data_IF_207416535213
#
_entry.id   IF_207416535213
#
_cell.length_a   1.000
_cell.length_b   1.000
_cell.length_c   1.000
_cell.angle_alpha   90.00
_cell.angle_beta   90.00
_cell.angle_gamma   90.00
#
_symmetry.space_group_name_H-M   'P 1'
#
loop_
_entity.id
_entity.type
_entity.pdbx_description
1 polymer ?
#
# COMPACT_ATOMS: atom_id res chain seq x y z
N UNK A 1 6.35 -34.22 12.91
CA UNK A 1 5.93 -32.59 13.52
C UNK A 1 7.04 -31.49 12.84
N UNK A 2 7.16 -30.77 11.69
CA UNK A 2 7.90 -30.03 11.71
C UNK A 2 7.88 -28.71 12.36
N UNK A 3 9.04 -28.76 13.28
CA UNK A 3 8.92 -27.34 13.97
C UNK A 3 8.86 -26.20 13.20
N UNK A 4 8.11 -25.44 12.68
CA UNK A 4 7.86 -24.11 12.11
C UNK A 4 8.35 -23.20 12.84
N UNK A 5 9.03 -22.39 12.72
CA UNK A 5 9.66 -21.12 13.03
C UNK A 5 9.11 -20.26 12.96
N UNK A 6 7.82 -19.43 14.17
CA UNK A 6 7.33 -18.46 13.55
C UNK A 6 7.84 -17.37 13.20
N UNK A 7 8.12 -16.85 12.36
CA UNK A 7 8.61 -15.31 12.51
C UNK A 7 8.14 -14.48 12.86
N UNK A 8 8.56 -13.66 14.01
CA UNK A 8 7.88 -12.71 14.56
C UNK A 8 8.70 -11.53 14.81
N UNK A 9 8.31 -9.96 14.64
CA UNK A 9 8.38 -9.04 14.53
C UNK A 9 7.50 -7.68 15.09
N UNK A 10 8.30 -7.37 16.91
CA UNK A 10 7.52 -7.11 17.53
C UNK A 10 5.75 -7.49 18.14
N UNK A 11 6.40 -8.68 17.96
CA UNK A 11 5.28 -9.57 18.54
C UNK A 11 3.74 -9.69 17.97
N UNK A 12 4.45 -9.21 16.06
CA UNK A 12 3.32 -9.71 14.85
C UNK A 12 3.85 -10.60 14.46
N UNK A 13 2.86 -11.80 14.34
CA UNK A 13 3.37 -12.98 13.56
C UNK A 13 3.26 -12.64 11.95
N UNK A 14 4.13 -13.62 11.21
CA UNK A 14 4.41 -13.14 10.12
C UNK A 14 3.40 -14.79 9.77
N UNK A 15 2.27 -14.62 9.25
CA UNK A 15 1.51 -16.05 8.59
C UNK A 15 2.25 -16.90 8.13
N UNK A 16 2.91 -18.45 8.26
CA UNK A 16 3.86 -19.06 7.71
C UNK A 16 2.79 -20.26 6.99
N UNK A 17 2.37 -19.57 6.35
CA UNK A 17 1.24 -20.09 5.15
C UNK A 17 1.86 -20.54 3.18
N UNK A 18 1.53 -21.13 2.46
CA UNK A 18 2.11 -21.55 1.32
C UNK A 18 1.77 -20.10 0.51
N UNK A 19 0.44 -19.27 0.67
CA UNK A 19 -0.04 -18.18 -0.04
C UNK A 19 0.93 -16.88 0.77
N UNK A 20 1.23 -16.72 2.20
CA UNK A 20 2.27 -15.72 2.67
C UNK A 20 3.37 -16.37 1.83
N UNK A 21 4.39 -17.17 1.81
CA UNK A 21 5.43 -17.34 1.19
C UNK A 21 5.72 -17.09 -0.26
N UNK A 22 4.70 -17.54 -0.96
CA UNK A 22 4.01 -17.28 -2.59
C UNK A 22 4.12 -15.51 -2.93
N UNK A 23 3.25 -14.91 -2.21
CA UNK A 23 3.35 -13.58 -2.10
C UNK A 23 4.63 -13.14 -1.85
N UNK A 24 5.27 -13.30 -0.74
CA UNK A 24 6.67 -12.98 -0.43
C UNK A 24 7.76 -13.09 -1.53
N UNK A 25 7.79 -14.04 -2.34
CA UNK A 25 8.62 -14.72 -3.12
C UNK A 25 8.35 -13.65 -4.71
N UNK A 26 7.07 -13.90 -4.81
CA UNK A 26 6.17 -13.04 -5.92
C UNK A 26 6.92 -11.52 -5.75
N UNK A 27 6.28 -10.30 -4.70
CA UNK A 27 6.98 -9.31 -4.47
C UNK A 27 8.47 -8.97 -4.40
N UNK A 28 9.10 -9.88 -3.70
CA UNK A 28 10.73 -9.80 -3.70
C UNK A 28 10.79 -9.94 -5.24
N UNK A 29 10.67 -10.21 -6.53
CA UNK A 29 11.02 -10.62 -7.42
C UNK A 29 10.57 -9.17 -8.51
N UNK A 30 9.36 -8.57 -7.84
CA UNK A 30 8.66 -7.70 -8.52
C UNK A 30 9.32 -6.62 -8.27
N UNK A 31 9.43 -6.45 -7.35
CA UNK A 31 9.84 -5.24 -6.10
C UNK A 31 11.36 -4.21 -5.90
N UNK A 32 11.57 -3.03 -5.88
CA UNK A 32 13.14 -2.88 -5.16
C UNK A 32 13.15 -2.93 -3.77
N UNK A 33 14.18 -3.29 -3.52
CA UNK A 33 14.59 -3.34 -2.05
C UNK A 33 13.71 -2.29 -1.16
N UNK A 34 13.43 -0.60 -1.43
CA UNK A 34 12.72 0.18 -1.18
C UNK A 34 11.44 -0.14 -0.97
N UNK A 35 10.57 -0.70 -1.51
CA UNK A 35 9.35 -1.34 -1.58
C UNK A 35 8.88 -2.51 -1.27
N UNK A 36 9.82 -3.65 -0.90
CA UNK A 36 9.83 -4.42 -0.38
C UNK A 36 9.73 -4.27 1.35
N UNK A 37 10.57 -3.58 1.64
CA UNK A 37 10.78 -3.06 3.04
C UNK A 37 9.50 -2.29 3.14
N UNK A 38 9.27 -1.50 2.80
CA UNK A 38 8.10 -0.31 2.93
C UNK A 38 6.78 -1.33 3.38
N UNK A 39 6.48 -2.09 1.77
CA UNK A 39 5.92 -3.04 2.06
C UNK A 39 5.26 -4.11 3.52
N UNK A 40 6.48 -4.74 4.22
CA UNK A 40 6.90 -5.50 4.94
C UNK A 40 6.80 -4.32 6.55
N UNK A 41 7.06 -3.29 6.24
CA UNK A 41 6.77 -2.28 7.13
C UNK A 41 5.52 -1.99 7.44
N UNK A 42 4.81 -1.53 6.29
CA UNK A 42 3.12 -1.21 6.41
C UNK A 42 2.26 -2.94 6.95
N UNK A 43 2.56 -3.90 6.47
CA UNK A 43 1.91 -4.65 7.26
C UNK A 43 2.44 -4.78 8.86
N UNK A 44 3.09 -4.34 9.22
CA UNK A 44 4.06 -4.67 10.92
C UNK A 44 2.99 -3.44 11.16
N UNK A 45 3.16 -2.05 10.82
CA UNK A 45 2.84 -1.15 11.78
C UNK A 45 1.12 -1.22 11.38
N UNK A 46 0.72 -1.76 10.31
CA UNK A 46 -0.52 -2.09 9.81
C UNK A 46 -1.49 -2.85 11.59
N UNK A 47 -1.00 -4.37 11.26
CA UNK A 47 -0.99 -5.13 12.47
C UNK A 47 -1.28 -4.47 13.99
N UNK A 48 0.16 -3.74 13.98
CA UNK A 48 0.50 -3.00 15.77
C UNK A 48 -1.04 -2.18 15.80
N UNK A 49 -1.35 -1.30 14.49
CA UNK A 49 -2.30 -0.59 14.89
C UNK A 49 -3.88 -1.29 14.93
N UNK A 50 -4.01 -2.33 14.33
CA UNK A 50 -5.18 -3.59 14.42
C UNK A 50 -5.11 -3.77 16.32
N UNK A 51 -3.89 -4.37 16.70
CA UNK A 51 -3.94 -4.84 18.16
C UNK A 51 -4.47 -3.52 19.45
N UNK A 52 -3.86 -2.20 18.33
CA UNK A 52 -4.00 -1.01 19.80
C UNK A 52 -5.91 -0.80 18.81
N UNK A 53 -6.18 -0.96 17.82
CA UNK A 53 -8.02 0.01 18.09
C UNK A 53 -8.90 -1.73 18.00
N UNK A 54 -8.35 -2.45 18.24
CA UNK A 54 -9.02 -3.75 18.81
C UNK A 54 -9.56 -4.04 17.44
N UNK A 55 -9.16 -4.01 16.24
CA UNK A 55 -9.55 -4.39 15.01
C UNK A 55 -8.68 -6.20 14.55
N UNK A 56 -9.33 -7.01 14.50
CA UNK A 56 -9.19 -8.44 14.07
C UNK A 56 -9.59 -8.45 12.33
N UNK A 57 -7.86 -8.09 11.85
CA UNK A 57 -7.94 -8.54 10.18
C UNK A 57 -7.44 -10.12 10.40
N UNK A 58 -8.13 -10.38 9.16
CA UNK A 58 -7.03 -11.88 8.56
C UNK A 58 -5.79 -11.29 8.13
N UNK A 59 -5.05 -12.04 8.90
CA UNK A 59 -3.46 -11.65 8.66
C UNK A 59 -2.88 -12.04 7.28
N UNK A 60 -3.09 -13.19 7.02
CA UNK A 60 -3.49 -13.44 5.74
C UNK A 60 -3.69 -12.36 4.34
N UNK A 61 -4.81 -12.01 4.05
CA UNK A 61 -5.26 -11.09 3.79
C UNK A 61 -4.50 -9.55 4.02
N UNK A 62 -4.13 -8.98 4.95
CA UNK A 62 -3.66 -7.81 5.47
C UNK A 62 -2.21 -8.01 5.13
N UNK A 63 -1.52 -9.22 5.14
CA UNK A 63 -0.15 -9.47 4.58
C UNK A 63 -0.08 -9.27 2.80
N UNK A 64 -1.11 -9.64 2.18
CA UNK A 64 -1.28 -9.76 0.81
C UNK A 64 -1.34 -7.96 0.05
N UNK A 65 -2.67 -7.90 1.05
CA UNK A 65 -2.75 -5.80 0.34
C UNK A 65 -1.34 -5.25 0.61
N UNK A 66 -0.71 -5.45 2.03
CA UNK A 66 0.62 -5.16 2.64
C UNK A 66 1.41 -5.42 1.33
N UNK A 67 1.58 -6.38 0.62
CA UNK A 67 2.53 -6.72 -0.12
C UNK A 67 2.28 -6.33 -1.42
N UNK A 68 0.91 -6.22 -1.74
CA UNK A 68 0.52 -5.57 -3.14
C UNK A 68 0.77 -4.61 -3.61
N UNK A 69 0.69 -3.56 -2.37
CA UNK A 69 0.02 -2.06 -2.43
C UNK A 69 0.71 -1.01 -3.61
N UNK A 70 2.16 -1.24 -3.83
CA UNK A 70 2.84 -0.19 -4.74
C UNK A 70 3.44 -1.04 -5.85
N UNK A 71 3.13 -2.30 -6.02
CA UNK A 71 3.72 -3.00 -7.27
C UNK A 71 3.17 -2.20 -8.44
N UNK A 72 2.17 -1.66 -8.35
CA UNK A 72 1.64 -0.81 -9.98
C UNK A 72 2.88 0.20 -9.89
N UNK A 73 3.88 0.95 -9.17
CA UNK A 73 4.87 1.49 -9.30
C UNK A 73 5.95 0.98 -9.74
N UNK A 74 5.96 0.02 -9.91
CA UNK A 74 7.12 -1.17 -10.37
C UNK A 74 7.02 -0.89 -12.42
N UNK A 75 8.40 -1.30 -12.64
CA UNK A 75 8.72 -0.87 -14.27
C UNK A 75 7.36 -1.49 -15.20
N UNK A 76 6.77 -3.16 -14.86
CA UNK A 76 6.11 -3.41 -15.31
C UNK A 76 4.96 -2.15 -15.58
N UNK A 77 4.71 -1.66 -15.14
CA UNK A 77 3.34 -0.60 -15.25
C UNK A 77 3.75 0.35 -15.72
N UNK A 78 5.05 0.98 -16.33
CA UNK A 78 5.44 1.81 -16.96
C UNK A 78 4.72 2.29 -18.41
N UNK A 79 3.58 1.28 -18.73
CA UNK A 79 3.11 1.54 -20.33
C UNK A 79 1.55 1.84 -19.55
N UNK A 80 1.05 1.40 -18.08
CA UNK A 80 -0.21 1.95 -17.63
C UNK A 80 -0.69 3.22 -17.94
N UNK A 81 -2.03 3.13 -17.71
CA UNK A 81 -2.55 4.51 -17.58
C UNK A 81 -3.89 4.75 -16.53
N UNK A 82 -3.83 3.65 -16.13
CA UNK A 82 -4.37 3.74 -14.30
C UNK A 82 -3.90 4.17 -13.79
N UNK A 83 -4.55 4.36 -11.99
CA UNK A 83 -3.81 4.91 -11.10
C UNK A 83 -3.41 3.44 -10.39
N UNK A 84 -2.07 3.72 -10.33
CA UNK A 84 -0.98 2.56 -9.69
C UNK A 84 -1.55 1.47 -8.59
N UNK A 85 -2.52 2.31 -8.17
CA UNK A 85 -3.22 1.88 -6.58
C UNK A 85 -4.04 1.05 -7.35
N UNK A 86 -4.63 0.93 -8.34
CA UNK A 86 -5.46 -0.02 -9.51
C UNK A 86 -4.85 -1.48 -9.97
N UNK A 87 -3.68 -0.56 -10.66
CA UNK A 87 -2.31 -1.54 -11.08
C UNK A 87 -2.69 -2.69 -9.79
N UNK A 88 -2.19 -2.14 -8.90
CA UNK A 88 -1.58 -3.04 -7.63
C UNK A 88 -2.56 -4.09 -7.27
N UNK A 89 -3.99 -2.98 -6.70
CA UNK A 89 -5.40 -4.17 -6.78
C UNK A 89 -5.47 -5.30 -7.64
N UNK A 90 -5.54 -4.87 -8.83
CA UNK A 90 -5.64 -5.56 -9.68
C UNK A 90 -4.59 -6.97 -10.06
N UNK A 91 -3.78 -6.82 -10.00
CA UNK A 91 -2.81 -7.62 -9.63
C UNK A 91 -2.69 -8.51 -8.47
N UNK A 92 -3.21 -8.25 -7.57
CA UNK A 92 -3.39 -8.56 -6.15
C UNK A 92 -4.22 -9.86 -6.26
N UNK A 93 -5.72 -9.50 -7.27
CA UNK A 93 -6.87 -9.91 -7.43
C UNK A 93 -6.49 -11.01 -8.50
N UNK A 94 -5.72 -10.80 -9.18
CA UNK A 94 -5.48 -11.86 -10.44
C UNK A 94 -4.86 -12.93 -9.59
N UNK A 95 -4.02 -12.52 -8.47
CA UNK A 95 -2.39 -13.75 -7.74
C UNK A 95 -3.20 -14.11 -7.15
N UNK A 96 -4.42 -14.14 -5.86
CA UNK A 96 -5.29 -14.48 -5.20
C UNK A 96 -6.39 -15.67 -5.60
N UNK A 97 -7.19 -14.86 -6.83
CA UNK A 97 -8.07 -16.13 -7.54
C UNK A 97 -7.14 -17.16 -7.71
N UNK A 98 -5.96 -16.98 -8.94
CA UNK A 98 -5.38 -17.97 -9.15
C UNK A 98 -4.65 -18.70 -7.99
N UNK A 99 -4.50 -18.80 -7.07
CA UNK A 99 -4.21 -19.48 -5.86
C UNK A 99 -6.01 -20.43 -5.10
N UNK A 100 -6.81 -19.88 -6.00
CA UNK A 100 -8.68 -20.28 -5.30
C UNK A 100 -8.97 -19.62 -3.94
N UNK A 101 -8.02 -18.66 -3.28
CA UNK A 101 -8.82 -18.05 -2.60
C UNK A 101 -9.98 -17.37 -3.31
N UNK A 102 -11.00 -17.02 -2.29
CA UNK A 102 -12.81 -16.99 -2.63
C UNK A 102 -12.98 -15.57 -3.44
N UNK A 103 -13.51 -14.85 -4.14
CA UNK A 103 -13.87 -13.83 -4.54
C UNK A 103 -14.02 -12.43 -3.57
N UNK A 104 -14.89 -12.98 -2.43
CA UNK A 104 -14.95 -11.30 -1.34
C UNK A 104 -13.88 -11.21 -0.82
N UNK A 105 -13.09 -12.06 -0.36
CA UNK A 105 -11.51 -11.98 0.32
C UNK A 105 -10.41 -11.49 -1.07
N UNK A 106 -10.77 -11.81 -1.69
CA UNK A 106 -9.92 -11.33 -2.85
C UNK A 106 -10.18 -9.54 -3.03
N UNK A 107 -11.46 -9.31 -3.23
CA UNK A 107 -12.48 -7.84 -3.17
C UNK A 107 -11.45 -7.45 -2.06
N UNK A 108 -11.81 -7.73 -1.28
CA UNK A 108 -11.63 -6.91 0.13
C UNK A 108 -9.97 -6.67 -0.03
N UNK A 109 -8.94 -7.37 -0.38
CA UNK A 109 -7.70 -6.76 -0.69
C UNK A 109 -7.51 -6.08 -1.99
N UNK A 110 -8.37 -5.96 -2.66
CA UNK A 110 -7.97 -5.41 -4.00
C UNK A 110 -8.47 -4.09 -3.07
N UNK A 111 -9.81 -3.99 -2.53
CA UNK A 111 -10.11 -2.72 -2.09
C UNK A 111 -9.03 -1.86 -1.11
N UNK A 112 -8.42 -2.65 -0.25
CA UNK A 112 -7.39 -2.52 0.58
C UNK A 112 -5.93 -1.68 0.21
N UNK A 113 -5.69 -1.82 -1.17
CA UNK A 113 -4.56 -1.46 -2.21
C UNK A 113 -5.21 -0.53 -2.87
N UNK A 114 -6.78 -0.64 -3.74
CA UNK A 114 -7.20 0.54 -4.37
C UNK A 114 -7.12 1.96 -3.54
N UNK A 115 -7.40 1.63 -2.25
CA UNK A 115 -7.86 3.07 -1.21
C UNK A 115 -6.94 3.58 -0.17
N UNK A 116 -5.85 2.90 -0.63
CA UNK A 116 -4.84 2.90 0.32
C UNK A 116 -4.38 4.38 -0.05
N UNK A 117 -4.30 5.26 -0.60
CA UNK A 117 -3.71 6.66 -0.65
C UNK A 117 -5.08 7.38 -0.56
N UNK A 118 -6.01 6.86 -0.10
CA UNK A 118 -7.27 7.67 0.27
C UNK A 118 -7.68 7.68 1.89
N UNK A 119 -6.86 8.69 2.76
CA UNK A 119 -7.25 8.73 3.80
C UNK A 119 -8.56 9.41 4.39
N UNK A 120 -9.04 9.09 5.01
CA UNK A 120 -10.36 9.20 5.42
C UNK A 120 -11.83 8.26 4.80
N UNK A 121 -11.65 7.27 4.34
CA UNK A 121 -12.15 6.69 3.46
C UNK A 121 -12.32 4.65 4.18
N UNK A 122 -10.84 4.30 4.36
CA UNK A 122 -10.69 3.18 4.46
C UNK A 122 -10.88 2.79 6.15
N UNK A 123 -10.99 3.56 7.06
CA UNK A 123 -10.94 3.31 8.49
C UNK A 123 -12.36 3.23 8.74
N UNK A 124 -13.72 3.03 7.99
CA UNK A 124 -15.00 2.88 7.86
C UNK A 124 -15.47 1.34 7.21
N UNK A 125 -14.83 0.81 6.65
CA UNK A 125 -14.22 -0.40 5.89
C UNK A 125 -13.28 -1.65 6.82
N UNK A 126 -14.14 -2.72 6.09
CA UNK A 126 -13.30 -3.77 7.03
C UNK A 126 -12.08 -3.76 7.13
N UNK A 127 -11.48 -4.60 8.73
CA UNK A 127 -10.09 -4.48 9.22
C UNK A 127 -8.87 -4.80 8.06
N UNK A 128 -8.88 -5.38 7.10
CA UNK A 128 -8.04 -5.77 6.68
C UNK A 128 -7.31 -4.50 5.62
N UNK A 129 -8.99 -3.80 5.09
CA UNK A 129 -8.78 -2.63 4.69
C UNK A 129 -7.88 -1.57 5.04
N UNK A 130 -8.94 -0.82 6.49
CA UNK A 130 -8.43 -0.27 7.44
C UNK A 130 -6.75 0.18 7.59
N UNK A 131 -6.66 -1.08 8.02
CA UNK A 131 -4.95 -1.58 8.66
C UNK A 131 -3.78 -1.48 7.41
N UNK A 132 -4.08 -1.99 6.06
CA UNK A 132 -3.20 -1.65 4.64
C UNK A 132 -2.79 -0.27 4.92
N UNK A 133 -4.28 0.88 5.29
CA UNK A 133 -4.40 2.34 4.76
C UNK A 133 -3.18 2.68 6.17
N UNK A 134 -3.43 2.12 7.26
CA UNK A 134 -3.10 2.57 8.26
C UNK A 134 -1.48 2.16 8.75
N UNK A 135 -1.37 1.35 8.06
CA UNK A 135 0.30 0.91 8.02
C UNK A 135 0.81 1.79 7.52
N UNK A 136 0.18 1.89 5.72
CA UNK A 136 0.89 3.16 5.18
C UNK A 136 1.15 4.12 6.24
N UNK A 137 -0.50 4.90 6.38
CA UNK A 137 0.06 6.27 7.23
C UNK A 137 1.04 5.86 8.04
N UNK A 138 1.38 5.26 8.86
CA UNK A 138 2.46 4.91 9.98
C UNK A 138 3.78 5.08 9.30
N UNK A 139 4.04 4.68 8.51
CA UNK A 139 5.21 4.68 7.40
C UNK A 139 5.58 5.71 6.67
N UNK A 140 4.53 6.56 5.92
CA UNK A 140 4.98 7.71 4.89
C UNK A 140 4.68 8.67 5.65
N UNK A 141 2.87 9.11 6.35
CA UNK A 141 2.94 10.16 6.69
C UNK A 141 3.06 10.25 8.23
N UNK A 142 3.73 9.26 8.93
CA UNK A 142 4.06 8.99 10.22
C UNK A 142 2.91 9.25 11.08
N UNK A 143 1.05 9.43 10.56
CA UNK A 143 -0.02 9.32 11.47
C UNK A 143 -0.10 8.27 12.28
N UNK A 144 -0.37 8.04 13.52
CA UNK A 144 -0.58 6.85 14.20
C UNK A 144 0.96 6.17 15.42
N UNK A 145 2.12 6.84 14.97
CA UNK A 145 3.72 6.26 14.84
C UNK A 145 3.75 6.80 16.42
N UNK A 146 3.47 7.99 16.77
CA UNK A 146 3.77 8.50 18.48
C UNK A 146 2.12 7.70 19.29
N UNK A 147 1.90 7.02 18.56
CA UNK A 147 0.72 5.80 19.79
C UNK A 147 1.47 4.55 19.83
N UNK A 148 2.14 4.40 18.67
CA UNK A 148 3.02 2.86 19.20
C UNK A 148 4.27 2.92 19.78
N UNK A 149 4.75 1.88 20.89
CA UNK A 149 5.74 1.62 21.09
C UNK A 149 6.63 2.09 20.52
N UNK A 150 8.06 3.29 21.23
CA UNK A 150 9.03 2.95 20.80
C UNK A 150 9.99 1.64 20.62
N UNK A 151 9.89 0.67 21.33
CA UNK A 151 10.87 -0.52 20.74
C UNK A 151 9.98 -1.62 20.20
N UNK A 152 8.78 -1.23 19.85
CA UNK A 152 8.13 -1.73 18.52
C UNK A 152 8.38 -1.17 17.13
N UNK A 153 8.54 0.27 17.23
CA UNK A 153 9.14 0.52 16.08
C UNK A 153 10.45 0.53 15.87
N UNK A 154 11.24 0.83 16.88
CA UNK A 154 12.64 0.14 16.80
C UNK A 154 13.04 -1.28 16.17
N UNK A 155 12.17 -2.57 16.34
CA UNK A 155 11.87 -3.82 16.28
C UNK A 155 11.65 -3.63 14.35
N UNK A 156 10.74 -3.34 14.53
CA UNK A 156 10.21 -3.16 12.68
C UNK A 156 11.43 -2.29 11.79
N UNK A 157 12.13 -1.13 11.88
CA UNK A 157 12.72 -0.71 11.73
C UNK A 157 14.23 -1.15 11.34
N UNK A 158 14.59 -1.69 12.44
CA UNK A 158 15.73 -2.69 12.68
C UNK A 158 15.38 -4.39 11.53
N UNK A 159 14.24 -4.73 11.46
CA UNK A 159 13.59 -5.90 10.41
C UNK A 159 14.01 -5.32 9.19
N UNK A 160 13.25 -4.51 8.88
CA UNK A 160 12.93 -3.55 7.55
C UNK A 160 13.80 -2.45 7.36
N UNK A 161 14.90 -2.16 7.30
CA UNK A 161 15.17 -0.90 7.25
C UNK A 161 14.86 0.34 6.43
N UNK A 162 15.25 1.72 6.71
CA UNK A 162 14.57 2.77 5.55
C UNK A 162 15.50 4.07 5.68
N UNK A 163 16.61 3.62 5.00
CA UNK A 163 17.51 4.39 4.67
C UNK A 163 17.73 5.60 4.15
N UNK A 164 17.29 6.89 3.58
CA UNK A 164 16.87 7.90 3.06
C UNK A 164 15.30 7.65 2.35
N UNK A 165 14.51 6.63 3.39
CA UNK A 165 13.03 6.74 2.42
C UNK A 165 12.75 7.76 2.52
N UNK A 166 12.54 8.89 2.80
CA UNK A 166 11.23 9.40 2.90
C UNK A 166 11.54 10.58 1.34
N UNK A 167 12.92 10.41 1.02
CA UNK A 167 13.19 11.12 -0.58
C UNK A 167 13.59 9.52 -1.47
N UNK A 168 13.49 8.87 -1.46
CA UNK A 168 13.76 7.59 -2.27
C UNK A 168 12.09 7.03 -2.46
N UNK A 169 10.70 7.10 -1.64
CA UNK A 169 9.61 6.63 -1.98
C UNK A 169 9.14 7.80 -2.35
N UNK A 170 9.07 9.19 -2.43
CA UNK A 170 8.67 10.39 -3.24
C UNK A 170 9.49 9.87 -4.45
N UNK A 171 10.40 9.90 -4.66
CA UNK A 171 10.83 9.70 -6.66
C UNK A 171 10.31 8.38 -6.74
N UNK A 172 9.88 7.02 -6.29
CA UNK A 172 9.39 6.27 -6.98
C UNK A 172 7.43 6.71 -7.00
N UNK A 173 7.18 7.00 -6.15
CA UNK A 173 6.06 8.09 -6.74
C UNK A 173 5.67 8.68 -8.09
N UNK A 174 6.83 9.76 -8.14
CA UNK A 174 7.32 10.82 -9.00
C UNK A 174 7.57 9.88 -10.47
N UNK A 175 8.14 8.74 -10.25
CA UNK A 175 8.68 7.86 -11.28
C UNK A 175 7.71 7.04 -12.07
N UNK A 176 6.51 6.37 -11.16
CA UNK A 176 5.22 6.13 -11.14
C UNK A 176 4.28 6.87 -12.08
N UNK A 177 3.78 8.23 -11.55
CA UNK A 177 3.16 8.92 -12.01
C UNK A 177 3.22 9.69 -13.27
N UNK A 178 4.60 10.08 -13.29
CA UNK A 178 4.96 11.07 -14.79
C UNK A 178 4.51 10.60 -15.93
N UNK A 179 4.31 9.49 -16.27
CA UNK A 179 3.59 8.96 -17.66
C UNK A 179 2.63 8.47 -17.51
N UNK A 180 1.56 9.28 -16.50
CA UNK A 180 0.37 8.74 -16.30
C UNK A 180 -0.07 9.94 -15.69
N UNK A 181 -0.34 11.46 -15.69
CA UNK A 181 0.21 12.72 -14.53
C UNK A 181 -1.76 13.00 -14.43
N UNK A 182 -2.98 12.68 -15.49
CA UNK A 182 -4.41 12.66 -15.10
C UNK A 182 -4.93 11.24 -14.18
N UNK A 183 -3.86 10.70 -13.92
CA UNK A 183 -4.34 9.09 -12.82
C UNK A 183 -4.15 10.06 -11.75
N UNK A 184 -3.50 11.37 -11.54
CA UNK A 184 -3.26 11.80 -10.09
C UNK A 184 -4.39 12.63 -9.46
N UNK A 185 -5.58 12.66 -10.83
CA UNK A 185 -6.34 13.50 -10.37
C UNK A 185 -7.41 13.74 -9.00
N UNK A 186 -7.41 14.20 -8.10
CA UNK A 186 -8.22 14.25 -7.10
C UNK A 186 -7.66 13.39 -5.54
N UNK A 187 -6.47 12.76 -5.64
CA UNK A 187 -5.15 12.30 -5.01
C UNK A 187 -4.08 12.63 -4.53
N UNK A 188 -3.43 12.36 -3.56
CA UNK A 188 -2.05 12.99 -2.90
C UNK A 188 -0.99 12.94 -4.08
N UNK A 189 -1.15 12.16 -5.03
CA UNK A 189 0.35 12.00 -6.15
C UNK A 189 0.59 13.11 -7.06
N UNK A 190 -1.08 13.78 -6.81
CA UNK A 190 -0.95 15.51 -7.35
C UNK A 190 -0.11 16.36 -7.10
N UNK A 191 0.49 16.10 -5.54
CA UNK A 191 0.90 16.94 -5.23
C UNK A 191 2.69 16.29 -4.93
N UNK A 192 2.74 15.38 -5.36
CA UNK A 192 3.81 14.34 -5.29
C UNK A 192 4.44 15.34 -6.97
N UNK A 193 3.80 14.90 -7.94
CA UNK A 193 4.05 15.76 -9.45
C UNK A 193 4.43 17.24 -9.81
N UNK A 194 3.28 17.52 -8.69
CA UNK A 194 3.45 18.73 -8.79
C UNK A 194 4.95 19.49 -8.36
N UNK A 195 4.94 18.52 -7.38
CA UNK A 195 6.58 19.02 -6.44
C UNK A 195 8.32 18.53 -7.35
N UNK A 196 7.94 17.96 -8.19
CA UNK A 196 8.86 16.90 -8.65
C UNK A 196 8.57 17.17 -10.57
N UNK A 197 7.98 17.47 -10.82
CA UNK A 197 7.90 17.71 -12.53
C UNK A 197 7.61 18.93 -13.03
N UNK A 198 8.20 19.78 -13.13
CA UNK A 198 8.00 21.32 -13.75
C UNK A 198 7.08 21.57 -14.93
N UNK A 199 6.96 20.33 -15.58
CA UNK A 199 5.95 20.27 -16.69
C UNK A 199 4.46 20.09 -16.23
N UNK A 200 4.00 19.42 -15.06
CA UNK A 200 3.03 18.74 -14.43
C UNK A 200 2.54 19.95 -14.37
N UNK A 201 0.82 20.23 -14.95
CA UNK A 201 -0.04 21.15 -15.05
C UNK A 201 -1.36 20.48 -14.23
N UNK A 202 -1.69 20.72 -12.72
CA UNK A 202 -2.37 20.23 -12.22
C UNK A 202 -3.77 20.68 -13.11
N UNK A 203 -5.24 19.78 -12.96
CA UNK A 203 -6.49 19.59 -13.06
C UNK A 203 -6.70 20.48 -12.06
N UNK A 204 -7.57 21.53 -12.31
CA UNK A 204 -8.81 21.99 -11.50
C UNK A 204 -9.68 21.71 -11.79
N UNK A 205 -10.31 21.04 -10.38
CA UNK A 205 -11.99 20.84 -10.37
C UNK A 205 -13.11 21.59 -10.68
N UNK A 206 -12.43 22.88 -10.41
CA UNK A 206 -14.32 24.02 -10.20
C UNK A 206 -13.77 24.23 -11.73
N UNK A 207 -13.14 24.43 -12.35
CA UNK A 207 -12.78 24.57 -13.70
C UNK A 207 -13.31 23.66 -14.50
N UNK A 208 -13.06 22.14 -14.13
CA UNK A 208 -13.63 21.12 -14.87
C UNK A 208 -15.13 21.40 -14.85
N UNK A 209 -15.60 21.80 -13.73
CA UNK A 209 -17.23 21.88 -13.29
C UNK A 209 -17.68 23.27 -14.33
N UNK A 210 -17.32 24.51 -14.51
CA UNK A 210 -17.76 25.44 -14.66
C UNK A 210 -17.98 25.32 -16.48
N UNK A 211 -16.54 24.47 -17.08
CA UNK A 211 -16.43 24.51 -18.04
C UNK A 211 -16.97 23.40 -19.24
N UNK A 212 -18.01 22.34 -17.87
CA UNK A 212 -18.30 21.52 -18.71
C UNK A 212 -19.58 22.04 -19.37
N UNK A 213 -19.63 20.77 -20.66
CA UNK A 213 -20.82 21.42 -21.88
C UNK A 213 -22.54 21.09 -21.47
N UNK A 214 -22.91 21.01 -20.05
CA UNK A 214 -24.28 20.99 -19.74
C UNK A 214 -24.59 22.20 -19.41
N UNK A 215 -26.04 22.73 -20.05
CA UNK A 215 -26.48 23.98 -19.84
C UNK A 215 -27.16 23.92 -18.27
N UNK A 216 -27.24 25.51 -17.95
CA UNK A 216 -27.80 25.60 -16.55
C UNK A 216 -28.91 25.74 -16.53
#
# INVERSE_FOLDING_TARGET
>A
MTNTSIESIADIVIPDTELVRDVTEYIRDAESDLLFDHSRRVFLFGALQGRRRGLQPDLELLYVGAMFHDIGLTERYRDSQLRFEVDGANAAQEFLLARGVDEADARKVWLGIALHTTPGVPEFLEPEIALVTAGVETDVLGIGRDDLSPEALAAVTAAHPRPDFKRRILQAFTDGNKHRPRSTFGNVNADVLAHYDDSFVRDDFVQIILDNGWPE
#
